data_IF_646363287748
#
_entry.id   IF_646363287748
#
_cell.length_a   1.000
_cell.length_b   1.000
_cell.length_c   1.000
_cell.angle_alpha   90.00
_cell.angle_beta   90.00
_cell.angle_gamma   90.00
#
_symmetry.space_group_name_H-M   'P 1'
#
loop_
_entity.id
_entity.type
_entity.pdbx_description
1 polymer ?
#
# COMPACT_ATOMS: atom_id res chain seq x y z
N UNK A 1 -7.84 14.79 -11.37
CA UNK A 1 -7.97 13.15 -11.45
C UNK A 1 -9.20 12.80 -10.47
N UNK A 2 -9.70 11.77 -10.58
CA UNK A 2 -9.80 11.09 -9.50
C UNK A 2 -9.22 9.99 -8.41
N UNK A 3 -9.46 10.12 -7.59
CA UNK A 3 -8.62 9.26 -6.27
C UNK A 3 -9.36 8.11 -6.81
N UNK A 4 -8.58 7.00 -6.47
CA UNK A 4 -8.14 5.77 -7.06
C UNK A 4 -7.91 4.76 -5.72
N UNK A 5 -8.75 3.83 -5.32
CA UNK A 5 -8.56 2.35 -4.39
C UNK A 5 -7.28 2.09 -4.97
N UNK A 6 -6.25 1.81 -4.06
CA UNK A 6 -5.22 0.86 -4.47
C UNK A 6 -5.25 -0.45 -3.79
N UNK A 7 -6.18 -0.49 -2.13
CA UNK A 7 -5.70 -1.89 -2.00
C UNK A 7 -7.02 -1.55 -0.78
N UNK A 8 -7.18 -2.36 0.02
CA UNK A 8 -8.05 -2.56 1.41
C UNK A 8 -7.42 -3.29 2.14
N UNK A 9 -6.71 -2.79 3.44
CA UNK A 9 -5.81 -3.60 3.97
C UNK A 9 -6.78 -4.55 4.73
N UNK A 10 -5.96 -6.06 4.62
CA UNK A 10 -6.35 -6.73 5.17
C UNK A 10 -5.32 -7.69 6.23
N UNK A 11 -4.02 -7.61 5.95
CA UNK A 11 -2.79 -7.55 6.57
C UNK A 11 -1.98 -6.28 6.79
N UNK A 12 -0.94 -6.02 7.64
CA UNK A 12 0.08 -5.51 8.08
C UNK A 12 1.17 -6.25 8.47
N UNK A 13 2.41 -5.88 8.41
CA UNK A 13 3.61 -6.22 9.14
C UNK A 13 4.14 -4.87 9.05
N UNK A 14 5.01 -4.95 10.58
CA UNK A 14 5.96 -3.82 10.93
C UNK A 14 7.35 -4.29 10.24
N UNK A 15 7.63 -3.75 9.40
CA UNK A 15 9.47 -4.21 8.66
C UNK A 15 10.26 -3.01 9.49
N UNK A 16 10.51 -3.69 10.71
CA UNK A 16 11.86 -2.45 11.34
C UNK A 16 12.87 -1.92 10.34
N UNK A 17 12.78 -0.72 10.65
CA UNK A 17 13.52 0.26 10.13
C UNK A 17 13.27 0.82 8.31
N UNK A 18 12.03 -0.08 8.01
CA UNK A 18 11.59 0.21 6.86
C UNK A 18 10.38 0.72 6.88
N UNK A 19 9.27 0.39 7.67
CA UNK A 19 8.06 0.88 8.01
C UNK A 19 6.94 -0.31 8.22
N UNK A 20 5.71 0.39 7.33
CA UNK A 20 4.50 -1.14 7.52
C UNK A 20 4.26 -1.53 5.81
N UNK A 21 4.30 -2.67 5.81
CA UNK A 21 3.79 -3.63 4.88
C UNK A 21 2.22 -3.69 4.65
N UNK A 22 1.93 -2.78 3.86
CA UNK A 22 0.13 -3.46 3.83
C UNK A 22 -0.55 -4.38 2.42
N UNK A 23 -0.77 -5.49 3.06
CA UNK A 23 -1.56 -6.26 2.34
C UNK A 23 -2.78 -6.83 1.99
N UNK A 24 -3.42 -7.27 0.60
CA UNK A 24 -4.80 -6.99 0.82
C UNK A 24 -4.96 -8.23 0.39
N UNK A 25 -5.94 -8.69 0.97
CA UNK A 25 -6.71 -9.64 1.10
C UNK A 25 -6.52 -11.14 -0.27
N UNK A 26 -6.70 -9.79 -1.30
CA UNK A 26 -6.24 -10.12 -2.80
C UNK A 26 -5.84 -9.64 -3.31
N UNK A 27 -4.86 -10.04 -4.46
CA UNK A 27 -4.10 -9.58 -5.77
C UNK A 27 -5.06 -8.30 -6.13
N UNK A 28 -4.28 -7.09 -6.25
CA UNK A 28 -4.60 -5.71 -6.59
C UNK A 28 -4.46 -5.18 -8.18
N UNK A 29 -5.13 -5.94 -9.05
CA UNK A 29 -4.94 -5.40 -10.34
C UNK A 29 -3.95 -4.43 -10.70
N UNK A 30 -4.80 -3.05 -10.02
CA UNK A 30 -4.00 -1.89 -9.96
C UNK A 30 -2.97 -1.50 -9.74
N UNK A 31 -2.64 -2.05 -8.45
CA UNK A 31 -0.97 -1.80 -7.92
C UNK A 31 -0.43 -2.08 -8.77
N UNK A 32 -0.26 -3.60 -9.70
CA UNK A 32 0.27 -4.04 -10.95
C UNK A 32 0.47 -3.11 -12.11
N UNK A 33 0.18 -1.72 -12.39
CA UNK A 33 0.59 -0.88 -13.72
C UNK A 33 1.07 -0.22 -13.04
N UNK A 34 1.94 -0.26 -11.81
CA UNK A 34 2.99 0.88 -11.19
C UNK A 34 4.23 -0.27 -11.72
N UNK A 35 5.39 0.60 -11.93
CA UNK A 35 6.90 -0.15 -11.25
C UNK A 35 7.14 -0.66 -10.14
N UNK A 36 7.83 -1.70 -9.56
CA UNK A 36 8.13 -2.03 -8.38
C UNK A 36 9.05 -0.66 -8.08
N UNK A 37 9.10 -0.90 -6.79
CA UNK A 37 9.64 0.56 -6.06
C UNK A 37 9.38 2.01 -6.95
N UNK A 38 8.04 2.15 -7.45
CA UNK A 38 7.47 3.47 -7.63
C UNK A 38 6.75 4.12 -6.53
N UNK A 39 7.31 5.29 -6.19
CA UNK A 39 6.71 6.14 -5.24
C UNK A 39 5.60 7.00 -5.45
N UNK A 40 4.34 6.47 -4.46
CA UNK A 40 3.36 7.06 -3.87
C UNK A 40 2.82 8.13 -3.09
N UNK A 41 2.11 8.93 -3.04
CA UNK A 41 1.21 9.56 -1.85
C UNK A 41 0.07 9.10 -1.69
N UNK A 42 -0.05 8.46 -1.14
CA UNK A 42 -1.26 8.14 -0.54
C UNK A 42 -1.97 8.23 0.62
N UNK A 43 -3.21 8.24 0.47
CA UNK A 43 -4.27 8.51 2.01
C UNK A 43 -4.63 7.47 2.13
N UNK A 44 -4.46 7.47 3.52
CA UNK A 44 -4.91 6.33 4.47
C UNK A 44 -5.78 6.49 4.94
N UNK A 45 -7.27 5.87 4.91
CA UNK A 45 -8.50 6.02 5.41
C UNK A 45 -8.82 5.00 6.61
N UNK A 46 -8.76 5.47 7.55
CA UNK A 46 -9.01 4.27 8.85
C UNK A 46 -10.83 4.08 8.99
N UNK A 47 -10.67 2.45 9.53
CA UNK A 47 -12.20 2.11 9.80
C UNK A 47 -12.61 3.34 11.08
N UNK A 48 -12.01 4.04 11.56
CA UNK A 48 -12.50 5.42 12.54
C UNK A 48 -12.94 6.44 11.96
N UNK A 49 -13.09 6.22 10.35
CA UNK A 49 -12.81 7.64 9.51
C UNK A 49 -11.86 8.39 9.28
N UNK A 50 -10.94 8.31 10.47
CA UNK A 50 -9.25 8.99 10.53
C UNK A 50 -8.75 9.28 9.04
N UNK A 51 -8.40 9.90 8.66
CA UNK A 51 -7.18 10.42 7.74
C UNK A 51 -6.02 10.86 7.43
N UNK A 52 -4.88 10.16 6.83
CA UNK A 52 -3.77 10.41 6.88
C UNK A 52 -2.95 9.97 5.48
N UNK A 53 -1.92 10.97 5.26
CA UNK A 53 -1.65 11.35 3.85
C UNK A 53 0.04 10.42 4.14
N UNK A 54 0.73 10.15 3.68
CA UNK A 54 2.28 8.73 3.43
C UNK A 54 2.63 8.61 2.64
N UNK A 55 3.91 8.99 2.16
CA UNK A 55 4.71 8.23 1.00
C UNK A 55 4.39 6.70 1.63
N UNK A 56 4.28 5.93 0.29
CA UNK A 56 4.45 4.61 -0.30
C UNK A 56 4.92 4.10 -1.11
N UNK A 57 6.08 2.97 -1.17
CA UNK A 57 6.64 2.28 -2.47
C UNK A 57 5.56 0.96 -2.79
N UNK A 58 5.21 0.60 -4.20
CA UNK A 58 5.24 -0.64 -4.98
C UNK A 58 5.76 -1.36 -4.55
N UNK A 59 5.51 -2.44 -3.94
CA UNK A 59 6.33 -3.43 -3.47
C UNK A 59 5.88 -5.06 -3.84
N UNK A 60 6.81 -6.04 -3.78
CA UNK A 60 6.62 -7.16 -4.20
C UNK A 60 6.11 -8.50 -3.12
N UNK A 61 5.15 -9.25 -2.69
CA UNK A 61 5.63 -10.37 -1.83
C UNK A 61 5.27 -11.86 -2.50
N UNK A 62 6.00 -12.76 -2.72
CA UNK A 62 5.78 -14.25 -2.89
C UNK A 62 5.27 -14.67 -1.82
N UNK A 63 4.02 -14.83 -2.05
CA UNK A 63 3.03 -16.23 -1.30
C UNK A 63 3.32 -17.40 -1.49
N UNK A 64 3.78 -18.67 -0.43
CA UNK A 64 4.12 -19.96 -0.72
C UNK A 64 2.15 -20.80 -1.31
N UNK A 65 2.70 -21.34 -2.20
CA UNK A 65 1.44 -22.00 -2.37
C UNK A 65 0.41 -21.46 -3.17
N UNK A 66 -0.04 -21.72 -4.48
CA UNK A 66 -1.07 -21.40 -5.50
C UNK A 66 -1.10 -19.87 -6.12
N UNK A 67 -0.22 -18.79 -6.15
CA UNK A 67 -0.37 -18.04 -7.16
C UNK A 67 1.08 -17.63 -7.74
N UNK A 68 0.42 -18.13 -9.33
CA UNK A 68 1.45 -18.41 -9.93
C UNK A 68 2.17 -16.72 -10.73
N UNK A 69 2.24 -16.00 -9.72
CA UNK A 69 2.60 -14.54 -9.71
C UNK A 69 2.48 -14.16 -8.55
N UNK A 70 3.73 -13.42 -8.24
CA UNK A 70 3.85 -12.72 -7.07
C UNK A 70 2.69 -11.30 -6.49
N UNK A 71 2.55 -11.39 -5.73
CA UNK A 71 1.28 -10.36 -5.17
C UNK A 71 2.16 -8.72 -5.28
N UNK A 72 1.57 -7.83 -5.89
CA UNK A 72 1.60 -6.24 -5.41
C UNK A 72 1.14 -5.73 -3.77
N UNK A 73 1.76 -5.10 -3.40
CA UNK A 73 1.67 -4.69 -2.03
C UNK A 73 2.47 -3.14 -2.30
N UNK A 74 2.07 -2.43 -1.01
CA UNK A 74 2.03 -1.15 -0.33
C UNK A 74 2.95 -1.30 0.68
N UNK A 75 4.58 -0.70 0.63
CA UNK A 75 5.16 -0.54 1.85
C UNK A 75 4.95 1.32 2.03
N UNK A 76 4.43 1.09 3.44
CA UNK A 76 4.46 2.79 3.95
C UNK A 76 5.52 3.09 4.70
N UNK A 77 5.79 3.93 3.84
CA UNK A 77 7.46 4.93 4.70
C UNK A 77 6.81 6.00 5.70
N UNK A 78 6.80 5.82 6.97
CA UNK A 78 6.25 6.43 8.02
C UNK A 78 6.60 5.73 9.33
N UNK A 79 7.50 6.47 9.92
CA UNK A 79 7.50 6.36 11.35
C UNK A 79 6.49 6.43 12.19
N UNK A 80 5.42 7.45 11.67
CA UNK A 80 4.37 8.00 12.77
C UNK A 80 3.33 7.07 12.32
N UNK A 81 3.02 6.44 10.91
CA UNK A 81 2.20 4.96 11.41
C UNK A 81 2.44 4.16 12.08
N UNK A 82 2.21 3.78 13.26
CA UNK A 82 2.85 2.94 13.84
C UNK A 82 1.79 1.31 13.73
N UNK A 83 0.56 1.54 13.29
CA UNK A 83 -0.44 0.53 13.24
C UNK A 83 -1.40 0.93 11.99
N UNK A 84 -1.71 -0.40 11.08
CA UNK A 84 -2.10 0.16 10.29
C UNK A 84 -3.83 -1.52 10.32
N UNK A 85 -4.27 -1.20 10.83
CA UNK A 85 -5.58 -1.87 10.98
C UNK A 85 -6.18 -2.22 10.09
N UNK A 86 -6.70 -3.65 9.64
CA UNK A 86 -7.55 -4.50 8.51
C UNK A 86 -8.96 -3.30 8.51
N UNK A 87 -8.97 -3.30 7.04
CA UNK A 87 -10.13 -2.63 6.40
C UNK A 87 -9.64 -1.02 5.99
N UNK A 88 -8.61 -0.65 6.97
CA UNK A 88 -7.94 0.43 6.29
C UNK A 88 -7.67 0.73 4.91
N UNK A 89 -8.61 1.70 3.93
CA UNK A 89 -8.70 1.92 2.67
C UNK A 89 -7.47 2.85 2.37
N UNK A 90 -6.74 2.25 1.26
CA UNK A 90 -5.65 3.20 0.70
C UNK A 90 -5.86 3.67 -0.44
N UNK A 91 -5.76 4.96 -0.49
CA UNK A 91 -6.04 5.49 -2.07
C UNK A 91 -4.96 6.75 -2.35
N UNK A 92 -4.86 6.50 -3.85
CA UNK A 92 -4.25 7.51 -4.17
C UNK A 92 -5.18 8.29 -5.61
N UNK A 93 -4.19 9.72 -4.94
CA UNK A 93 -4.96 10.89 -5.92
C UNK A 93 -4.62 10.75 -7.31
N UNK A 94 -3.51 10.57 -7.69
CA UNK A 94 -3.63 10.11 -9.29
C UNK A 94 -2.19 11.09 -9.54
N UNK A 95 -1.16 11.23 -8.51
CA UNK A 95 0.18 12.25 -8.56
C UNK A 95 1.12 10.85 -8.49
N UNK A 96 1.54 10.78 -9.23
CA UNK A 96 2.73 9.61 -9.02
C UNK A 96 4.05 10.88 -9.00
N UNK A 97 4.99 11.03 -8.02
CA UNK A 97 5.89 12.00 -7.94
C UNK A 97 7.22 11.07 -8.75
N UNK A 98 7.01 11.49 -9.32
CA UNK A 98 8.38 11.22 -10.78
C UNK A 98 9.72 12.11 -9.99
N UNK A 99 10.09 11.22 -8.79
CA UNK A 99 11.77 11.00 -8.00
C UNK A 99 12.74 10.52 -8.62
N UNK A 100 13.59 10.89 -9.55
CA UNK A 100 14.55 10.55 -10.30
C UNK A 100 15.53 10.31 -9.66
#
# INVERSE_FOLDING_TARGET
>A
MTPQLLLVVAESYHLTGLGLLAIARRSEPLLRQFALHTKLEVRLVFPNGHQQLVPASVEEISRPADSASPDAVLLLESEVVTDLPPGTEIWWSGKADLFF
#
